data_IF_501287460967
#
_entry.id   IF_501287460967
#
_cell.length_a   1.000
_cell.length_b   1.000
_cell.length_c   1.000
_cell.angle_alpha   90.00
_cell.angle_beta   90.00
_cell.angle_gamma   90.00
#
_symmetry.space_group_name_H-M   'P 1'
#
loop_
_entity.id
_entity.type
_entity.pdbx_description
1 polymer ?
#
# COMPACT_ATOMS: atom_id res chain seq x y z
N UNK A 1 47.40 -19.27 14.63
CA UNK A 1 47.05 -19.66 12.40
C UNK A 1 45.42 -18.63 13.13
N UNK A 2 45.18 -18.15 12.03
CA UNK A 2 44.03 -17.03 11.17
C UNK A 2 43.34 -18.13 11.04
N UNK A 3 41.88 -17.59 11.09
CA UNK A 3 40.42 -17.46 10.59
C UNK A 3 39.49 -17.43 11.53
N UNK A 4 38.71 -16.27 11.19
CA UNK A 4 38.39 -15.66 10.50
C UNK A 4 36.46 -15.96 10.06
N UNK A 5 35.75 -15.71 10.37
CA UNK A 5 34.60 -15.28 10.13
C UNK A 5 33.98 -13.93 10.37
N UNK A 6 33.83 -13.42 9.69
CA UNK A 6 33.71 -11.75 9.17
C UNK A 6 32.13 -12.00 9.47
N UNK A 7 31.54 -11.34 10.70
CA UNK A 7 30.08 -11.19 10.56
C UNK A 7 29.99 -10.04 9.75
N UNK A 8 29.08 -9.30 8.59
CA UNK A 8 28.63 -8.63 8.00
C UNK A 8 28.70 -7.21 8.73
N UNK A 9 28.74 -6.04 8.59
CA UNK A 9 28.00 -4.68 9.52
C UNK A 9 26.87 -4.32 9.01
N UNK A 10 26.48 -5.07 7.74
CA UNK A 10 25.19 -4.20 7.34
C UNK A 10 23.58 -4.99 8.35
N UNK A 11 24.09 -6.09 9.34
CA UNK A 11 23.21 -6.37 10.24
C UNK A 11 22.65 -6.08 11.21
N UNK A 12 22.97 -5.21 11.84
CA UNK A 12 22.49 -4.11 12.92
C UNK A 12 22.00 -3.12 12.77
N UNK A 13 20.72 -2.98 12.39
CA UNK A 13 20.16 -2.16 11.82
C UNK A 13 18.47 -2.33 12.08
N UNK A 14 17.82 -3.49 11.84
CA UNK A 14 16.99 -3.83 11.69
C UNK A 14 16.29 -4.06 13.58
N UNK A 15 15.72 -3.32 14.54
CA UNK A 15 15.05 -3.55 15.77
C UNK A 15 14.00 -4.79 14.81
N UNK A 16 13.11 -4.50 15.86
CA UNK A 16 11.69 -4.61 15.07
C UNK A 16 11.36 -3.22 14.35
N UNK A 17 11.32 -4.05 13.42
CA UNK A 17 11.25 -3.28 11.94
C UNK A 17 9.75 -3.28 12.21
N UNK A 18 9.22 -2.38 12.73
CA UNK A 18 7.41 -2.10 12.55
C UNK A 18 7.72 -1.64 11.33
N UNK A 19 7.35 -2.68 10.62
CA UNK A 19 7.54 -2.65 8.82
C UNK A 19 6.71 -1.32 8.59
N UNK A 20 7.22 -0.33 8.23
CA UNK A 20 5.85 1.06 7.91
C UNK A 20 5.35 0.75 6.72
N UNK A 21 4.38 0.86 6.91
CA UNK A 21 3.41 0.96 6.14
C UNK A 21 2.34 2.62 5.37
N UNK A 22 3.03 2.75 4.01
CA UNK A 22 2.41 3.92 3.53
C UNK A 22 2.31 4.12 2.49
N UNK A 23 0.90 4.87 1.98
CA UNK A 23 0.51 4.66 0.58
C UNK A 23 -0.39 6.20 0.44
N UNK A 24 -0.20 6.81 -0.98
CA UNK A 24 -1.15 8.09 -1.04
C UNK A 24 -1.70 8.04 -2.32
N UNK A 25 -3.06 8.13 -2.01
CA UNK A 25 -4.26 7.76 -2.79
C UNK A 25 -4.80 9.12 -3.38
N UNK A 26 -5.12 9.51 -4.69
CA UNK A 26 -5.00 10.56 -5.58
C UNK A 26 -6.49 10.38 -5.90
N UNK A 27 -7.48 11.07 -5.68
CA UNK A 27 -8.86 11.55 -6.65
C UNK A 27 -8.50 11.03 -7.93
N UNK A 28 -7.42 11.96 -8.88
CA UNK A 28 -7.31 12.07 -10.29
C UNK A 28 -5.95 11.18 -11.04
N UNK A 29 -6.46 10.70 -11.99
CA UNK A 29 -5.27 10.13 -12.54
C UNK A 29 -3.47 11.00 -12.35
N UNK A 30 -2.77 10.57 -12.79
CA UNK A 30 -1.30 11.10 -12.77
C UNK A 30 -1.10 11.61 -11.40
N UNK A 31 -1.29 11.58 -10.35
CA UNK A 31 -1.10 12.16 -9.06
C UNK A 31 -1.92 13.59 -8.54
N UNK A 32 -2.66 13.69 -9.75
CA UNK A 32 -3.37 15.22 -9.23
C UNK A 32 -5.04 15.14 -8.35
N UNK A 33 -5.42 16.32 -8.25
CA UNK A 33 -6.59 16.53 -7.60
C UNK A 33 -6.11 15.72 -6.03
N UNK A 34 -7.02 15.85 -5.40
CA UNK A 34 -7.23 15.92 -3.53
C UNK A 34 -6.30 14.47 -3.16
N UNK A 35 -5.16 14.75 -2.52
CA UNK A 35 -4.63 13.27 -1.74
C UNK A 35 -4.78 13.07 -0.44
N UNK A 36 -5.14 12.15 -0.31
CA UNK A 36 -5.14 11.56 0.83
C UNK A 36 -3.64 10.73 1.40
N UNK A 37 -3.07 10.92 2.82
CA UNK A 37 -1.97 9.57 3.12
C UNK A 37 -2.75 8.23 3.95
N UNK A 38 -2.26 7.50 3.82
CA UNK A 38 -3.12 6.44 4.98
C UNK A 38 -1.74 4.83 5.45
N UNK A 39 -1.95 5.35 6.51
CA UNK A 39 -0.90 4.41 6.96
C UNK A 39 -1.38 3.41 8.00
N UNK A 40 -2.77 2.94 7.82
CA UNK A 40 -3.48 1.92 8.85
C UNK A 40 -4.34 1.17 7.64
N UNK A 41 -5.06 0.25 7.92
CA UNK A 41 -6.04 -0.67 7.33
C UNK A 41 -7.38 0.55 7.19
N UNK A 42 -8.58 0.74 6.34
CA UNK A 42 -9.52 1.49 6.49
C UNK A 42 -10.53 0.62 5.58
N UNK A 43 -11.69 0.56 6.50
CA UNK A 43 -12.72 -0.69 5.89
C UNK A 43 -13.55 0.17 5.06
N UNK A 44 -13.03 1.62 4.89
CA UNK A 44 -14.57 2.31 4.40
C UNK A 44 -13.58 3.57 3.87
N UNK A 45 -13.27 3.85 2.54
CA UNK A 45 -12.87 4.63 1.85
C UNK A 45 -13.69 6.03 1.77
N UNK A 46 -15.28 5.57 1.45
CA UNK A 46 -16.13 6.24 1.21
C UNK A 46 -16.47 7.12 2.60
N UNK A 47 -16.87 6.16 3.49
CA UNK A 47 -16.82 6.67 5.13
C UNK A 47 -15.90 8.21 5.81
N UNK A 48 -14.58 7.33 5.36
CA UNK A 48 -13.26 7.97 5.78
C UNK A 48 -13.33 9.42 5.30
N UNK A 49 -13.10 9.41 3.81
CA UNK A 49 -12.29 9.81 3.47
C UNK A 49 -13.53 10.80 1.88
N UNK A 50 -14.78 10.19 1.69
CA UNK A 50 -15.32 10.55 0.78
C UNK A 50 -14.92 10.03 -0.40
N UNK A 51 -14.27 8.92 -0.85
CA UNK A 51 -13.89 8.83 -1.82
C UNK A 51 -14.56 7.34 -2.33
N UNK A 52 -15.15 7.21 -3.44
CA UNK A 52 -15.94 6.01 -3.68
C UNK A 52 -15.15 5.42 -5.04
N UNK A 53 -14.39 6.44 -5.78
CA UNK A 53 -13.03 6.01 -7.03
C UNK A 53 -11.77 6.48 -6.75
N UNK A 54 -10.84 5.66 -6.85
CA UNK A 54 -9.57 6.08 -6.89
C UNK A 54 -9.27 6.15 -7.95
N UNK A 55 -8.47 6.93 -8.80
CA UNK A 55 -7.81 7.14 -10.03
C UNK A 55 -6.08 6.69 -9.90
N UNK A 56 -5.52 7.33 -8.83
CA UNK A 56 -4.07 6.99 -8.70
C UNK A 56 -3.41 6.90 -7.32
N UNK A 57 -2.30 6.18 -7.26
CA UNK A 57 -1.63 5.83 -6.13
C UNK A 57 -0.38 5.97 -5.97
N UNK A 58 0.47 6.12 -4.85
CA UNK A 58 1.79 5.68 -4.59
C UNK A 58 1.89 5.04 -3.25
N UNK A 59 2.36 3.87 -3.51
CA UNK A 59 2.92 2.96 -2.36
C UNK A 59 4.09 3.30 -2.33
N UNK A 60 3.97 4.51 -0.96
CA UNK A 60 5.37 4.46 -0.77
C UNK A 60 6.27 3.40 0.30
N UNK A 61 5.72 2.68 1.33
CA UNK A 61 6.26 1.39 2.44
C UNK A 61 5.31 0.69 2.47
N UNK A 62 5.63 -0.45 2.30
CA UNK A 62 4.46 -2.08 2.74
C UNK A 62 3.95 -2.33 1.34
N UNK A 63 3.69 -3.91 1.79
CA UNK A 63 2.63 -4.18 0.73
C UNK A 63 1.28 -4.04 1.04
N UNK A 64 0.15 -3.73 0.24
CA UNK A 64 -1.11 -3.27 0.41
C UNK A 64 -1.78 -3.99 -0.41
N UNK A 65 -3.00 -4.56 0.32
CA UNK A 65 -4.60 -5.14 -0.82
C UNK A 65 -5.54 -4.04 -0.41
N UNK A 66 -6.17 -3.73 -2.03
CA UNK A 66 -6.76 -2.83 -2.42
C UNK A 66 -8.13 -3.69 -2.51
N UNK A 67 -9.02 -3.70 -2.24
CA UNK A 67 -10.71 -4.11 -2.21
C UNK A 67 -11.75 -3.14 -2.62
N UNK A 68 -12.11 -3.96 -3.98
CA UNK A 68 -13.13 -2.90 -4.81
C UNK A 68 -14.64 -2.89 -3.74
N UNK A 69 -14.89 -3.38 -2.57
CA UNK A 69 -15.17 -3.38 -1.71
C UNK A 69 -15.52 -2.54 -0.47
N UNK A 70 -16.19 -2.42 0.12
CA UNK A 70 -15.86 -1.86 1.61
C UNK A 70 -15.57 -3.09 2.10
N UNK A 71 -15.39 -2.95 3.81
CA UNK A 71 -15.08 -4.26 4.60
C UNK A 71 -14.42 -5.61 3.95
N UNK A 72 -13.18 -5.05 3.23
CA UNK A 72 -12.20 -6.09 2.93
C UNK A 72 -12.82 -6.84 1.59
N UNK A 73 -13.94 -6.66 1.28
CA UNK A 73 -14.80 -7.61 -0.16
C UNK A 73 -14.88 -7.37 -1.41
N UNK A 74 -15.19 -8.27 -2.09
CA UNK A 74 -15.19 -8.02 -3.61
C UNK A 74 -13.44 -9.02 -3.96
N UNK A 75 -13.13 -8.03 -5.12
CA UNK A 75 -12.03 -7.97 -6.01
C UNK A 75 -10.97 -7.76 -5.56
N UNK A 76 -9.74 -8.62 -5.16
CA UNK A 76 -8.32 -7.71 -4.11
C UNK A 76 -7.48 -7.92 -5.68
N UNK A 77 -6.41 -6.72 -5.08
CA UNK A 77 -5.39 -6.63 -5.70
C UNK A 77 -4.18 -5.85 -4.71
N UNK A 78 -3.35 -6.83 -5.56
CA UNK A 78 -2.06 -6.83 -4.32
C UNK A 78 -1.27 -5.15 -4.86
N UNK A 79 -0.70 -4.70 -3.96
CA UNK A 79 -0.31 -3.20 -4.52
C UNK A 79 1.10 -3.49 -3.54
N UNK A 80 2.62 -3.19 -4.73
CA UNK A 80 3.95 -3.42 -4.02
C UNK A 80 3.87 -2.04 -4.00
N UNK A 81 5.25 -2.08 -3.50
CA UNK A 81 5.91 -0.12 -3.42
C UNK A 81 6.11 0.31 -4.36
N UNK A 82 5.45 1.39 -5.49
CA UNK A 82 5.71 1.92 -6.33
C UNK A 82 4.96 2.54 -7.01
N UNK A 83 4.62 3.06 -8.37
CA UNK A 83 3.71 4.60 -8.68
C UNK A 83 2.70 3.77 -9.88
N UNK A 84 1.17 3.93 -9.63
CA UNK A 84 0.01 3.61 -10.41
C UNK A 84 -0.53 5.00 -10.71
N UNK A 85 -0.81 5.23 -11.99
CA UNK A 85 -0.97 6.09 -12.46
C UNK A 85 -2.93 6.67 -12.54
N UNK A 86 -3.07 5.07 -13.07
CA UNK A 86 -4.20 4.50 -13.43
C UNK A 86 -4.64 3.52 -13.16
N UNK A 87 -5.91 3.29 -12.86
CA UNK A 87 -6.46 1.39 -12.45
C UNK A 87 -5.71 0.37 -13.39
N UNK A 88 -5.50 0.44 -14.38
CA UNK A 88 -5.49 -0.13 -15.46
C UNK A 88 -3.74 -0.60 -14.72
N UNK A 89 -3.18 -0.03 -13.78
CA UNK A 89 -1.67 -0.10 -13.87
C UNK A 89 -1.94 -1.42 -12.12
N UNK A 90 -2.98 -1.37 -11.54
CA UNK A 90 -3.01 -2.93 -10.78
C UNK A 90 -3.92 -4.39 -11.25
N UNK A 91 -4.08 -3.72 -12.53
CA UNK A 91 -4.76 -4.57 -13.15
C UNK A 91 -6.24 -4.35 -12.74
N UNK A 92 -7.11 -3.60 -12.74
CA UNK A 92 -8.48 -3.52 -12.26
C UNK A 92 -9.65 -3.20 -13.27
N UNK A 93 -10.43 -3.54 -13.65
CA UNK A 93 -11.37 -3.19 -14.45
C UNK A 93 -11.92 -1.68 -14.28
N UNK A 94 -12.25 -1.32 -13.10
CA UNK A 94 -12.77 0.25 -12.64
C UNK A 94 -11.82 0.86 -12.07
N UNK A 95 -11.73 2.22 -11.37
CA UNK A 95 -11.07 2.86 -10.62
C UNK A 95 -11.75 2.98 -9.21
N UNK A 96 -13.14 1.77 -9.23
CA UNK A 96 -13.78 1.80 -8.11
C UNK A 96 -12.99 1.04 -6.53
N UNK A 97 -13.23 1.35 -5.23
CA UNK A 97 -12.43 0.90 -4.79
C UNK A 97 -13.32 1.08 -3.09
N UNK A 98 -13.55 0.30 -2.13
CA UNK A 98 -14.28 0.34 -1.11
C UNK A 98 -13.14 0.37 0.41
N UNK A 99 -12.36 -0.51 0.17
CA UNK A 99 -11.27 -0.53 1.55
C UNK A 99 -9.96 -1.20 0.75
N UNK A 100 -8.76 -0.91 1.95
CA UNK A 100 -7.64 -1.12 1.52
C UNK A 100 -6.60 -1.57 3.35
N UNK A 101 -6.28 -2.53 3.26
CA UNK A 101 -5.45 -3.43 4.23
C UNK A 101 -3.99 -3.47 3.90
N UNK A 102 -3.29 -3.42 5.17
CA UNK A 102 -1.91 -3.46 5.42
C UNK A 102 -1.68 -5.06 4.88
N UNK A 103 -0.68 -5.08 4.04
CA UNK A 103 -0.14 -7.19 4.54
C UNK A 103 0.66 -6.79 5.49
N UNK A 104 0.49 -7.17 6.70
CA UNK A 104 1.38 -7.77 7.81
C UNK A 104 1.81 -8.87 7.52
N UNK A 105 3.36 -9.23 7.04
CA UNK A 105 3.99 -10.41 7.06
C UNK A 105 4.58 -10.89 8.62
N UNK A 106 3.92 -12.06 9.52
CA UNK A 106 3.94 -12.72 10.13
C UNK A 106 5.28 -13.77 10.40
N UNK A 107 6.95 -13.00 10.40
CA UNK A 107 7.62 -14.02 10.57
C UNK A 107 7.97 -13.91 11.94
#
# INVERSE_FOLDING_TARGET
MRSGCLMSPRLLLLGPQSSSHRIRIYEREDYRGQMVEITEDCSSLQDRFHFSDIHSFHVLEGYWVLYELPNYLGRQYLLRPGEYRCYVDWGALSARVGSLRRVIDFY
#
